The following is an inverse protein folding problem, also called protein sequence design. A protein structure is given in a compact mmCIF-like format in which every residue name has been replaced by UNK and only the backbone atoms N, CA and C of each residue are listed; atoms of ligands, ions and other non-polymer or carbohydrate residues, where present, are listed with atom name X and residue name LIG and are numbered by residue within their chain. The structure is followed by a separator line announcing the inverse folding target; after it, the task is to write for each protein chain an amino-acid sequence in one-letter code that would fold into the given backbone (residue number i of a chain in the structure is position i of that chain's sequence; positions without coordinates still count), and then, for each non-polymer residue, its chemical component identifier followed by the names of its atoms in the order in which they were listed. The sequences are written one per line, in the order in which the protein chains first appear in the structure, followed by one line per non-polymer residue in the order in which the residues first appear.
data_IF_614838556100
#
_entry.id   IF_614838556100
#
_cell.length_a   1.000
_cell.length_b   1.000
_cell.length_c   1.000
_cell.angle_alpha   90.00
_cell.angle_beta   90.00
_cell.angle_gamma   90.00
#
_symmetry.space_group_name_H-M   'P 1'
#
loop_
_entity.id
_entity.type
_entity.pdbx_description
1 polymer ?
#
# COMPACT_ATOMS: atom_id res chain seq x y z
N UNK A 1 -15.48 11.44 -18.68
CA UNK A 1 -15.36 10.30 -17.27
C UNK A 1 -14.00 9.65 -17.72
N UNK A 2 -14.02 8.92 -18.70
CA UNK A 2 -13.00 7.54 -19.30
C UNK A 2 -11.97 8.13 -19.36
N UNK A 3 -11.69 9.21 -19.57
CA UNK A 3 -9.78 9.75 -20.09
C UNK A 3 -9.84 10.61 -18.49
N UNK A 4 -10.31 10.54 -17.29
CA UNK A 4 -9.91 10.82 -15.86
C UNK A 4 -9.82 10.10 -15.54
N UNK A 5 -10.42 8.42 -15.38
CA UNK A 5 -10.57 7.40 -14.28
C UNK A 5 -8.95 6.59 -14.01
N UNK A 6 -8.33 6.57 -15.45
CA UNK A 6 -7.19 6.08 -15.32
C UNK A 6 -6.02 6.98 -14.24
N UNK A 7 -6.21 8.27 -14.63
CA UNK A 7 -5.30 9.16 -13.49
C UNK A 7 -5.49 8.44 -11.99
N UNK A 8 -6.48 8.01 -11.51
CA UNK A 8 -6.73 7.51 -9.90
C UNK A 8 -5.83 6.47 -9.29
N UNK A 9 -5.61 5.51 -10.66
CA UNK A 9 -4.49 4.33 -10.57
C UNK A 9 -3.25 5.04 -11.05
N UNK A 10 -2.81 5.52 -11.27
CA UNK A 10 -1.28 6.48 -11.47
C UNK A 10 -0.65 6.86 -10.35
N UNK A 11 -1.97 7.77 -9.55
CA UNK A 11 -1.66 8.64 -8.50
C UNK A 11 -1.88 7.82 -7.36
N UNK A 12 -2.79 6.81 -6.89
CA UNK A 12 -2.83 6.02 -6.27
C UNK A 12 -1.94 4.05 -6.51
N UNK A 13 -1.38 4.66 -7.29
CA UNK A 13 -0.06 3.64 -7.12
C UNK A 13 0.27 2.71 -6.10
N UNK A 14 0.18 1.53 -5.96
CA UNK A 14 0.40 0.64 -4.57
C UNK A 14 1.36 0.95 -3.91
N UNK A 15 2.66 1.17 -4.86
CA UNK A 15 4.41 1.66 -4.76
C UNK A 15 3.87 2.95 -3.51
N UNK A 16 3.11 3.69 -3.93
CA UNK A 16 3.27 5.54 -3.06
C UNK A 16 2.56 5.27 -2.31
N UNK A 17 1.51 4.04 -1.81
CA UNK A 17 0.96 4.04 -0.37
C UNK A 17 1.73 3.92 0.85
N UNK A 18 2.92 3.21 1.06
CA UNK A 18 3.79 3.16 2.27
C UNK A 18 3.70 4.84 2.72
N UNK A 19 4.36 5.63 1.35
CA UNK A 19 4.80 6.72 1.69
C UNK A 19 3.41 7.48 2.28
N UNK A 20 2.46 7.19 1.80
CA UNK A 20 1.00 8.74 1.89
C UNK A 20 0.62 7.86 3.14
N UNK A 21 0.88 6.69 3.72
CA UNK A 21 0.39 6.10 5.32
C UNK A 21 1.64 7.03 6.22
N UNK A 22 2.67 6.83 5.84
CA UNK A 22 3.89 7.51 6.56
C UNK A 22 3.63 8.90 6.72
N UNK A 23 3.33 9.51 5.38
CA UNK A 23 3.09 11.30 5.94
C UNK A 23 1.90 11.18 6.89
N UNK A 24 0.37 10.79 6.47
CA UNK A 24 -0.40 10.67 7.49
C UNK A 24 -0.28 10.56 8.79
N UNK A 25 0.39 9.31 9.13
CA UNK A 25 0.88 9.22 10.36
C UNK A 25 1.89 10.48 11.43
N UNK A 26 2.85 10.64 10.53
CA UNK A 26 4.08 11.75 10.74
C UNK A 26 2.92 13.12 10.99
N UNK A 27 2.15 13.21 10.19
CA UNK A 27 1.50 14.75 10.42
C UNK A 27 0.08 14.75 11.32
N UNK A 28 -0.22 13.50 11.64
CA UNK A 28 -1.50 13.42 12.38
C UNK A 28 -0.65 13.40 14.21
N UNK A 29 0.61 12.67 14.15
CA UNK A 29 1.09 12.44 15.41
C UNK A 29 2.24 13.97 15.78
N UNK A 30 1.69 15.23 15.04
CA UNK A 30 2.64 16.23 15.28
C UNK A 30 3.62 16.70 16.28
N UNK A 31 3.11 16.30 17.48
CA UNK A 31 3.79 16.21 18.41
C UNK A 31 4.95 15.59 18.76
N UNK A 32 4.95 14.43 18.41
CA UNK A 32 5.65 13.45 19.51
C UNK A 32 7.38 13.25 18.21
N UNK A 33 7.01 13.60 16.86
CA UNK A 33 8.20 13.84 16.42
C UNK A 33 9.05 15.61 16.18
N UNK A 34 10.09 15.15 15.93
CA UNK A 34 11.19 16.18 15.89
C UNK A 34 10.63 16.58 14.44
N UNK A 35 10.92 17.91 13.97
CA UNK A 35 11.37 17.95 12.20
C UNK A 35 12.21 16.77 11.50
N UNK A 36 13.66 16.81 12.09
CA UNK A 36 14.47 16.14 11.20
C UNK A 36 13.85 14.56 11.56
N UNK A 37 13.47 14.09 12.26
CA UNK A 37 12.89 12.71 12.35
C UNK A 37 12.01 12.34 11.16
N UNK A 38 10.93 13.57 11.52
CA UNK A 38 9.92 13.06 10.34
C UNK A 38 10.49 13.54 8.76
N UNK A 39 11.65 14.02 8.53
CA UNK A 39 12.17 13.75 7.40
C UNK A 39 13.04 12.36 6.80
N UNK A 40 13.72 12.00 7.84
CA UNK A 40 14.23 10.82 8.08
C UNK A 40 13.61 9.71 7.87
N UNK A 41 12.37 9.09 8.54
CA UNK A 41 11.34 8.68 8.32
C UNK A 41 10.56 8.47 7.22
N UNK A 42 10.14 9.80 6.53
CA UNK A 42 9.79 9.92 5.44
C UNK A 42 10.78 9.31 3.42
N UNK A 43 12.23 9.82 3.79
CA UNK A 43 13.05 9.56 3.36
C UNK A 43 13.29 8.12 2.61
N UNK A 44 13.30 7.75 4.03
CA UNK A 44 13.89 5.83 4.53
C UNK A 44 12.54 4.96 4.13
N UNK A 45 11.11 5.33 4.30
CA UNK A 45 10.20 4.74 3.72
C UNK A 45 9.98 4.54 2.19
N UNK A 46 10.54 6.18 1.90
CA UNK A 46 10.45 6.71 -0.12
C UNK A 46 11.42 5.68 -0.73
N UNK A 47 12.61 5.91 0.04
CA UNK A 47 13.40 5.03 -0.82
C UNK A 47 13.13 3.34 -0.59
N UNK A 48 12.65 3.05 0.32
CA UNK A 48 12.90 1.50 0.21
C UNK A 48 11.87 1.23 -0.53
N UNK A 49 10.72 1.76 -0.36
CA UNK A 49 9.58 1.05 -1.14
C UNK A 49 9.15 1.34 -2.55
N UNK A 50 9.95 2.64 -2.95
CA UNK A 50 9.34 3.52 -4.18
C UNK A 50 10.79 3.22 -4.91
N UNK A 51 11.68 4.08 -4.51
CA UNK A 51 12.88 3.67 -5.15
C UNK A 51 14.27 2.87 -5.63
N UNK A 52 13.86 1.80 -4.84
CA UNK A 52 14.40 0.34 -4.47
C UNK A 52 13.74 -0.60 -5.58
N UNK A 53 12.45 -0.34 -5.74
CA UNK A 53 11.64 -1.39 -6.40
C UNK A 53 10.97 -0.70 -7.65
N UNK A 54 11.08 0.42 -7.96
CA UNK A 54 11.54 1.44 -9.31
C UNK A 54 12.77 0.93 -10.08
N UNK A 55 13.91 1.01 -9.37
CA UNK A 55 15.27 0.82 -9.92
C UNK A 55 15.14 -1.10 -10.52
N UNK A 56 14.63 -1.54 -9.43
CA UNK A 56 14.78 -3.21 -9.65
C UNK A 56 14.01 -3.79 -10.67
N UNK A 57 12.38 -2.83 -11.03
CA UNK A 57 11.73 -3.25 -12.07
C UNK A 57 12.40 -2.41 -13.65
N UNK A 58 13.16 -1.14 -13.50
CA UNK A 58 13.85 -0.93 -14.84
C UNK A 58 15.23 -1.87 -15.05
N UNK A 59 15.93 -2.23 -14.22
CA UNK A 59 16.89 -3.48 -14.52
C UNK A 59 16.19 -5.23 -15.02
N UNK A 60 14.80 -4.92 -14.31
CA UNK A 60 14.18 -6.39 -14.59
C UNK A 60 13.79 -6.21 -16.04
N UNK A 61 13.17 -5.00 -16.36
CA UNK A 61 12.91 -4.62 -17.63
C UNK A 61 14.17 -4.62 -18.76
N UNK A 62 15.21 -3.75 -18.58
CA UNK A 62 16.03 -3.92 -19.64
C UNK A 62 16.99 -5.81 -19.79
N UNK A 63 16.62 -6.40 -19.07
CA UNK A 63 16.92 -7.83 -19.40
C UNK A 63 16.12 -8.28 -20.28
N UNK A 64 15.18 -7.78 -20.67
CA UNK A 64 14.00 -8.28 -21.15
C UNK A 64 12.98 -9.28 -20.75
N UNK A 65 12.79 -9.59 -19.46
CA UNK A 65 11.92 -9.93 -18.16
C UNK A 65 10.78 -9.50 -18.11
N UNK A 66 10.25 -7.99 -18.41
CA UNK A 66 9.11 -7.08 -18.50
C UNK A 66 8.75 -6.50 -19.48
N UNK A 67 7.09 -6.07 -19.45
CA UNK A 67 6.82 -5.68 -20.79
C UNK A 67 6.06 -4.76 -20.16
N UNK A 68 5.67 -3.87 -19.44
CA UNK A 68 4.73 -2.71 -18.88
C UNK A 68 4.87 -2.24 -17.52
N UNK A 69 4.87 -1.46 -16.68
CA UNK A 69 4.38 -1.14 -15.35
C UNK A 69 2.98 -1.10 -14.84
N UNK A 70 2.03 -1.19 -15.94
CA UNK A 70 1.04 -1.06 -15.25
C UNK A 70 -0.17 -2.71 -15.73
N UNK A 71 0.68 -3.50 -16.20
CA UNK A 71 -0.15 -4.49 -17.10
C UNK A 71 1.07 -5.75 -17.30
N UNK A 72 1.14 -6.24 -15.53
CA UNK A 72 2.32 -7.66 -15.72
C UNK A 72 1.11 -8.53 -15.63
N UNK A 73 1.72 -9.77 -16.84
CA UNK A 73 1.64 -11.38 -16.96
C UNK A 73 2.02 -11.83 -15.48
N UNK A 74 0.54 -12.48 -14.91
CA UNK A 74 0.68 -13.06 -13.47
C UNK A 74 2.61 -14.18 -13.05
N UNK A 75 2.73 -14.40 -14.16
CA UNK A 75 4.11 -14.48 -13.61
C UNK A 75 5.48 -13.69 -13.35
N UNK A 76 4.63 -12.73 -14.29
CA UNK A 76 5.95 -11.47 -13.84
C UNK A 76 5.56 -10.79 -12.51
N UNK A 77 4.06 -10.89 -11.84
CA UNK A 77 4.36 -10.43 -10.60
C UNK A 77 4.85 -10.92 -9.06
N UNK A 78 5.24 -12.03 -9.35
CA UNK A 78 5.64 -12.70 -8.17
C UNK A 78 7.11 -11.97 -7.61
N UNK A 79 8.22 -12.05 -8.69
CA UNK A 79 9.62 -11.10 -8.67
C UNK A 79 9.37 -9.86 -7.53
N UNK A 80 8.52 -8.83 -8.34
CA UNK A 80 7.95 -7.68 -7.61
C UNK A 80 7.89 -8.12 -6.15
N UNK A 81 6.51 -9.17 -5.84
CA UNK A 81 6.05 -9.12 -5.07
C UNK A 81 6.61 -10.10 -3.68
N UNK A 82 7.65 -10.31 -4.20
CA UNK A 82 8.83 -11.21 -3.07
C UNK A 82 9.66 -9.89 -2.65
N UNK A 83 10.02 -9.23 -3.81
CA UNK A 83 10.83 -8.17 -3.59
C UNK A 83 10.31 -7.39 -2.71
N UNK A 84 9.20 -6.54 -2.65
CA UNK A 84 8.23 -5.65 -1.72
C UNK A 84 8.25 -6.54 -0.51
N UNK A 85 8.03 -7.46 -0.24
CA UNK A 85 7.75 -8.25 0.86
C UNK A 85 9.30 -8.59 1.74
N UNK A 86 10.88 -8.59 1.45
CA UNK A 86 11.29 -8.50 1.69
C UNK A 86 12.06 -7.18 1.99
N UNK A 87 11.60 -6.24 1.55
CA UNK A 87 11.80 -4.49 1.72
C UNK A 87 10.59 -4.69 2.92
N UNK A 88 9.45 -4.45 3.24
CA UNK A 88 8.52 -4.39 3.69
C UNK A 88 9.30 -5.39 5.74
N UNK A 89 9.90 -6.31 5.12
CA UNK A 89 10.49 -7.02 6.38
C UNK A 89 11.75 -6.40 6.70
N UNK A 90 12.78 -5.84 6.05
CA UNK A 90 14.01 -4.88 6.39
C UNK A 90 13.08 -3.88 7.18
N UNK A 91 12.26 -2.85 6.32
CA UNK A 91 11.60 -2.04 7.64
C UNK A 91 11.38 -2.12 8.59
N UNK A 92 10.30 -2.82 8.70
CA UNK A 92 9.72 -3.04 10.07
C UNK A 92 10.84 -3.83 11.22
N UNK A 93 11.85 -4.36 10.44
CA UNK A 93 13.11 -4.98 11.67
C UNK A 93 13.95 -4.11 11.89
N UNK A 94 13.91 -2.90 10.88
CA UNK A 94 15.33 -1.94 11.15
C UNK A 94 15.18 -0.58 11.34
N UNK A 95 13.88 -0.39 10.73
CA UNK A 95 13.64 0.89 10.53
C UNK A 95 12.71 1.72 10.99
N UNK A 96 11.40 0.93 11.22
CA UNK A 96 10.09 1.40 11.61
C UNK A 96 9.76 0.28 12.82
N UNK A 97 10.87 0.56 14.03
CA UNK A 97 10.97 -0.55 15.08
C UNK A 97 9.17 -0.20 15.76
N UNK A 98 8.41 -1.32 16.14
CA UNK A 98 7.47 -1.36 17.12
C UNK A 98 7.52 -0.12 18.65
N UNK A 99 8.86 0.05 19.05
CA UNK A 99 8.96 0.64 20.54
C UNK A 99 8.87 2.27 19.73
N UNK A 100 9.11 2.58 18.69
CA UNK A 100 9.22 3.87 18.52
C UNK A 100 8.09 4.20 17.36
N UNK A 101 7.60 3.05 16.33
CA UNK A 101 6.45 3.69 15.64
C UNK A 101 5.97 3.08 15.51
N UNK A 102 4.74 2.28 16.73
CA UNK A 102 4.09 1.15 16.78
C UNK A 102 2.85 1.11 15.80
N UNK A 103 2.63 1.91 15.79
CA UNK A 103 0.85 2.33 14.23
C UNK A 103 1.73 2.28 13.01
N UNK A 104 2.84 2.81 12.97
CA UNK A 104 3.02 2.59 10.93
C UNK A 104 3.77 1.71 11.52
N UNK A 105 4.59 0.64 12.03
CA UNK A 105 5.00 -0.45 12.22
C UNK A 105 3.70 -1.55 12.16
N UNK A 106 3.02 -1.44 12.36
CA UNK A 106 1.59 -2.61 12.50
C UNK A 106 0.86 -1.97 10.72
N UNK A 107 1.24 -0.53 10.31
CA UNK A 107 0.45 -0.51 8.86
C UNK A 107 1.31 -1.64 7.99
N UNK A 108 2.62 -1.16 8.28
CA UNK A 108 3.84 -1.91 7.42
C UNK A 108 3.77 -3.14 7.77
N UNK A 109 3.28 -3.92 8.05
CA UNK A 109 3.40 -5.86 8.61
C UNK A 109 2.00 -5.94 8.36
N UNK A 110 0.35 -5.25 8.84
CA UNK A 110 -0.73 -5.62 7.72
C UNK A 110 -0.04 -5.62 5.81
N UNK A 111 0.72 -4.55 5.42
CA UNK A 111 1.33 -4.62 3.75
C UNK A 111 1.74 -5.81 3.66
N UNK A 112 2.58 -6.09 4.85
CA UNK A 112 3.54 -8.00 4.06
C UNK A 112 2.68 -8.94 4.17
N UNK A 113 1.47 -8.76 5.23
CA UNK A 113 0.83 -10.17 5.36
C UNK A 113 -0.52 -9.81 4.32
N UNK A 114 -0.81 -8.67 3.51
CA UNK A 114 -1.66 -8.46 2.56
C UNK A 114 -0.77 -8.53 1.24
N UNK A 115 0.64 -8.78 0.81
CA UNK A 115 1.55 -9.13 -0.13
C UNK A 115 1.77 -10.63 0.18
N UNK A 116 2.19 -10.95 0.86
CA UNK A 116 2.29 -12.47 1.42
C UNK A 116 0.95 -13.45 0.94
N UNK A 117 -0.66 -12.40 1.22
CA UNK A 117 -1.33 -13.34 1.04
C UNK A 117 -1.50 -13.06 -0.52
N UNK A 118 -1.60 -11.65 -1.33
CA UNK A 118 -1.62 -11.68 -2.75
C UNK A 118 -0.25 -12.54 -3.45
N UNK A 119 0.70 -13.07 -2.74
CA UNK A 119 1.96 -13.74 -3.74
C UNK A 119 1.34 -15.22 -3.41
N UNK A 120 0.46 -15.61 -2.25
CA UNK A 120 -0.12 -16.75 -2.26
C UNK A 120 -1.19 -17.45 -3.33
N UNK A 121 -1.84 -16.38 -3.56
CA UNK A 121 -3.04 -16.57 -4.57
C UNK A 121 -2.19 -16.74 -6.21
N UNK A 122 -1.09 -16.01 -6.45
CA UNK A 122 -0.66 -16.33 -7.34
C UNK A 122 -0.11 -17.25 -8.06
N UNK A 123 0.18 -18.42 -6.81
CA UNK A 123 0.06 -19.81 -7.45
C UNK A 123 -0.54 -20.32 -7.48
N UNK A 124 -2.12 -20.41 -7.32
CA UNK A 124 -3.49 -20.41 -7.88
C UNK A 124 -3.71 -19.94 -8.82
N UNK A 125 -2.93 -19.34 -9.64
CA UNK A 125 -3.73 -18.70 -11.17
C UNK A 125 -4.53 -17.18 -10.83
N UNK A 126 -4.89 -16.96 -9.70
CA UNK A 126 -5.66 -15.88 -8.99
C UNK A 126 -4.95 -14.78 -8.90
N UNK A 127 -5.74 -13.64 -9.90
CA UNK A 127 -4.98 -12.24 -9.36
C UNK A 127 -5.48 -10.90 -8.55
N UNK A 128 -5.63 -10.94 -7.08
CA UNK A 128 -5.98 -9.84 -7.04
C UNK A 128 -5.46 -8.66 -7.25
N UNK A 129 -6.38 -7.42 -7.44
CA UNK A 129 -5.71 -6.32 -7.54
C UNK A 129 -5.20 -5.70 -6.29
N UNK A 130 -3.96 -4.97 -6.93
CA UNK A 130 -2.52 -4.63 -5.56
C UNK A 130 -2.97 -3.10 -5.35
N UNK A 131 -3.81 -2.32 -6.36
CA UNK A 131 -4.78 -1.63 -6.28
C UNK A 131 -5.26 -1.49 -5.23
N UNK A 132 -6.41 -2.11 -5.14
CA UNK A 132 -7.18 -2.27 -4.01
C UNK A 132 -6.93 -2.91 -2.72
N UNK A 133 -5.96 -3.85 -3.08
CA UNK A 133 -5.04 -3.68 -1.51
C UNK A 133 -4.70 -2.65 -0.98
N UNK A 134 -3.73 -1.91 -1.72
CA UNK A 134 -3.08 -1.08 -0.86
C UNK A 134 -4.43 0.16 -0.73
N UNK A 135 -5.25 0.74 -1.55
CA UNK A 135 -5.69 1.76 -1.20
C UNK A 135 -6.94 1.22 0.11
N UNK A 136 -7.30 0.45 0.20
CA UNK A 136 -8.23 -0.29 1.33
C UNK A 136 -7.42 -0.28 2.67
N UNK A 137 -6.18 -0.82 2.45
CA UNK A 137 -4.92 -0.68 3.60
C UNK A 137 -4.98 0.46 4.08
N UNK A 138 -4.74 1.57 3.34
CA UNK A 138 -4.43 2.92 3.58
C UNK A 138 -5.85 3.57 4.42
N UNK A 139 -7.11 3.21 3.94
CA UNK A 139 -8.32 3.35 4.45
C UNK A 139 -8.53 2.88 5.75
N UNK A 140 -8.08 1.71 6.60
CA UNK A 140 -8.27 0.94 7.47
C UNK A 140 -7.20 1.90 8.26
N UNK A 141 -6.22 1.97 7.67
CA UNK A 141 -5.08 2.57 9.07
C UNK A 141 -5.92 3.77 9.46
N UNK A 142 -5.97 4.78 8.24
CA UNK A 142 -6.47 6.12 8.57
C UNK A 142 -7.24 6.20 9.57
N UNK A 143 -8.63 5.05 9.39
CA UNK A 143 -9.60 5.04 10.06
C UNK A 143 -9.10 4.89 12.04
N UNK A 144 -8.09 3.44 11.95
CA UNK A 144 -7.97 3.01 13.47
C UNK A 144 -6.54 4.50 13.83
N UNK A 145 -5.65 4.81 13.01
CA UNK A 145 -5.22 6.08 13.68
C UNK A 145 -6.09 7.28 13.94
N UNK A 146 -7.01 7.79 12.89
CA UNK A 146 -8.06 8.58 13.89
C UNK A 146 -8.63 8.38 15.36
N UNK A 147 -9.16 7.15 15.62
CA UNK A 147 -9.49 6.15 16.39
C UNK A 147 -8.72 6.76 17.65
N UNK A 148 -7.08 6.12 17.66
CA UNK A 148 -6.04 5.77 18.64
C UNK A 148 -5.49 7.34 18.78
N UNK A 149 -5.72 7.96 17.88
CA UNK A 149 -5.11 9.76 18.42
C UNK A 149 -6.33 10.63 18.54
N UNK A 150 -7.39 10.09 18.65
CA UNK A 150 -8.72 11.03 19.37
C UNK A 150 -9.00 11.91 18.28
N UNK A 151 -8.46 12.06 17.05
CA UNK A 151 -8.43 12.79 15.94
C UNK A 151 -9.94 12.98 15.23
N UNK A 152 -10.58 14.31 14.85
CA UNK A 152 -11.44 13.97 14.12
C UNK A 152 -11.20 14.12 12.66
N UNK A 153 -11.18 13.05 12.06
CA UNK A 153 -10.71 12.73 10.45
C UNK A 153 -11.69 12.33 9.76
N UNK A 154 -13.07 12.56 9.45
CA UNK A 154 -14.25 12.40 8.88
C UNK A 154 -14.03 12.62 7.65
N UNK A 155 -13.38 13.91 7.50
CA UNK A 155 -13.30 14.34 6.17
C UNK A 155 -12.43 13.40 5.12
N UNK A 156 -11.14 13.25 5.82
CA UNK A 156 -10.16 12.50 4.96
C UNK A 156 -10.78 10.70 5.15
N UNK A 157 -11.61 10.72 6.07
CA UNK A 157 -11.86 8.98 5.88
C UNK A 157 -13.10 8.71 4.56
N UNK A 158 -14.09 9.62 4.40
CA UNK A 158 -14.71 10.14 3.47
C UNK A 158 -14.37 9.99 2.41
N UNK A 159 -13.51 10.55 2.32
CA UNK A 159 -12.72 10.80 1.14
C UNK A 159 -11.85 10.03 0.65
N UNK A 160 -11.13 9.21 1.50
CA UNK A 160 -10.38 8.20 1.52
C UNK A 160 -11.77 6.50 1.21
N UNK A 161 -12.66 6.68 1.34
CA UNK A 161 -13.95 5.50 1.13
C UNK A 161 -14.47 5.51 -0.23
N UNK A 162 -14.41 7.40 -0.72
CA UNK A 162 -14.70 7.48 -2.02
C UNK A 162 -13.98 6.98 -3.22
N UNK A 163 -13.10 7.43 -2.89
CA UNK A 163 -11.38 6.94 -3.83
C UNK A 163 -11.11 5.36 -3.84
N UNK A 164 -11.75 4.62 -3.14
CA UNK A 164 -11.42 3.39 -3.05
C UNK A 164 -12.52 3.45 -4.53
N UNK A 165 -13.65 3.41 -4.61
CA UNK A 165 -15.09 3.44 -5.62
C UNK A 165 -13.86 3.92 -7.20
N UNK A 166 -13.44 4.85 -6.95
CA UNK A 166 -12.25 5.72 -7.96
C UNK A 166 -11.53 5.31 -8.43
N UNK A 167 -10.81 4.30 -7.73
CA UNK A 167 -9.76 3.32 -7.83
C UNK A 167 -10.09 2.35 -8.54
N UNK A 168 -11.15 1.70 -8.02
CA UNK A 168 -12.05 0.22 -8.15
C UNK A 168 -12.42 0.73 -9.62
N UNK A 169 -12.96 1.85 -10.23
CA UNK A 169 -13.74 2.26 -11.53
C UNK A 169 -12.32 2.28 -12.24
N UNK A 170 -11.64 3.24 -11.70
CA UNK A 170 -10.42 3.53 -12.79
C UNK A 170 -9.86 1.98 -13.47
N UNK A 171 -9.52 0.91 -12.73
CA UNK A 171 -8.94 -0.73 -12.93
C UNK A 171 -10.21 -1.56 -13.73
N UNK A 172 -10.91 -0.93 -13.53
CA UNK A 172 -12.29 -1.53 -14.43
C UNK A 172 -12.12 -0.93 -15.93
N UNK A 173 -12.15 0.66 -16.05
CA UNK A 173 -12.36 1.07 -17.02
C UNK A 173 -11.03 0.64 -17.82
N UNK A 174 -9.69 0.73 -17.05
CA UNK A 174 -8.39 0.03 -18.31
C UNK A 174 -8.72 -1.19 -18.05
N UNK A 175 -9.98 -2.14 -18.11
CA UNK A 175 -10.05 -3.73 -18.43
C UNK A 175 -8.91 -4.22 -17.51
N UNK A 176 -8.09 -3.59 -17.11
CA UNK A 176 -6.78 -4.84 -15.77
C UNK A 176 -7.25 -5.57 -14.77
N UNK A 177 -8.76 -5.27 -14.66
CA UNK A 177 -9.34 -6.62 -13.38
C UNK A 177 -10.83 -6.41 -13.53
N UNK A 178 -11.13 -7.92 -13.07
CA UNK A 178 -12.87 -7.79 -12.62
C UNK A 178 -13.40 -7.23 -11.49
N UNK A 179 -14.79 -7.59 -11.15
CA UNK A 179 -15.08 -7.17 -10.11
C UNK A 179 -14.90 -7.78 -8.82
N UNK A 180 -14.68 -9.08 -9.37
CA UNK A 180 -14.25 -10.28 -8.26
C UNK A 180 -13.02 -9.88 -7.81
N UNK A 181 -12.03 -9.57 -8.99
CA UNK A 181 -10.64 -9.43 -8.68
C UNK A 181 -10.49 -8.37 -7.92
N UNK A 182 -11.29 -7.35 -7.86
CA UNK A 182 -11.20 -5.88 -7.18
C UNK A 182 -11.68 -5.95 -6.01
N UNK A 183 -12.83 -6.58 -5.64
CA UNK A 183 -13.94 -7.19 -3.99
C UNK A 183 -12.70 -8.13 -3.09
N UNK A 184 -11.76 -8.76 -4.32
CA UNK A 184 -10.65 -9.73 -3.30
C UNK A 184 -9.67 -8.99 -3.23
N UNK A 185 -9.05 -7.99 -3.96
CA UNK A 185 -7.82 -7.39 -3.57
C UNK A 185 -8.42 -5.93 -2.41
N UNK A 186 -9.71 -5.75 -2.57
CA UNK A 186 -10.09 -4.96 -1.47
C UNK A 186 -10.19 -5.50 0.17
N UNK A 187 -10.80 -6.74 0.10
CA UNK A 187 -10.48 -7.88 1.18
C UNK A 187 -9.14 -7.86 1.98
N UNK A 188 -8.31 -8.20 1.00
CA UNK A 188 -7.09 -8.84 0.77
C UNK A 188 -5.98 -7.84 1.67
N UNK A 189 -7.02 -6.44 1.50
CA UNK A 189 -5.97 -5.45 2.15
C UNK A 189 -6.62 -4.81 3.38
N UNK A 190 -7.90 -4.90 3.57
CA UNK A 190 -8.66 -4.28 4.52
C UNK A 190 -8.45 -5.42 5.85
N UNK A 191 -8.79 -6.71 5.61
CA UNK A 191 -8.95 -7.51 6.79
C UNK A 191 -7.16 -7.21 7.58
N UNK A 192 -6.44 -7.97 6.97
CA UNK A 192 -4.81 -7.46 7.72
C UNK A 192 -5.10 -6.74 8.59
N UNK A 193 -5.31 -5.33 7.74
CA UNK A 193 -4.95 -4.26 8.75
C UNK A 193 -6.57 -4.43 9.81
N UNK A 194 -7.15 -4.32 9.31
CA UNK A 194 -8.36 -4.56 10.73
C UNK A 194 -8.10 -5.19 11.93
N UNK A 195 -7.43 -6.85 11.55
CA UNK A 195 -7.02 -7.40 12.56
C UNK A 195 -5.66 -6.85 12.90
N UNK A 196 -4.95 -6.16 12.75
CA UNK A 196 -4.00 -5.49 13.35
C UNK A 196 -4.11 -4.87 14.19
N UNK A 197 -5.25 -3.83 14.00
CA UNK A 197 -5.43 -3.00 14.71
C UNK A 197 -6.02 -3.06 16.30
N UNK A 198 -6.77 -4.24 16.43
CA UNK A 198 -6.19 -4.77 18.06
C UNK A 198 -5.19 -4.86 18.55
N UNK A 199 -4.26 -4.86 18.19
CA UNK A 199 -3.06 -5.21 18.53
C UNK A 199 -2.33 -3.06 18.79
N UNK A 200 -2.73 -2.26 18.74
CA UNK A 200 -2.63 -1.01 18.66
C UNK A 200 -3.57 -0.07 18.81
N UNK A 201 -4.68 -0.19 19.19
CA UNK A 201 -5.91 0.81 19.28
C UNK A 201 -6.34 0.38 21.00
#
# INVERSE_FOLDING_TARGET
MKKILPLFSYVFHPIFIPVMATLFYLFYNGTDFVSQEKLFVFFQVAIVTVFIPVLAFLLLRATGNMDSIMAFKISQRKIPLVLHSFLLIFLVRKSITIDRYPELHFFLLGALLSTILALILLFTNIKASLHMIAISSLTVFIIGLSMHLQIQSTFTIATLILLNGFVASSRLEMKAHTNNELILGFFLGAIPQLLLLVLWL
#
